data_IF_044482459879
#
_entry.id   IF_044482459879
#
_cell.length_a   1.000
_cell.length_b   1.000
_cell.length_c   1.000
_cell.angle_alpha   90.00
_cell.angle_beta   90.00
_cell.angle_gamma   90.00
#
_symmetry.space_group_name_H-M   'P 1'
#
loop_
_entity.id
_entity.type
_entity.pdbx_description
1 polymer ?
#
# COMPACT_ATOMS: atom_id res chain seq x y z
N UNK A 1 -1.19 8.92 -12.46
CA UNK A 1 -1.04 8.13 -13.93
C UNK A 1 -2.04 6.97 -14.16
N UNK A 2 -3.16 7.05 -14.96
CA UNK A 2 -3.95 5.98 -15.25
C UNK A 2 -4.37 4.77 -14.24
N UNK A 3 -5.32 4.66 -13.77
CA UNK A 3 -5.92 3.47 -13.51
C UNK A 3 -6.19 2.10 -13.60
N UNK A 4 -5.09 1.87 -14.59
CA UNK A 4 -4.30 0.73 -15.02
C UNK A 4 -3.12 0.10 -13.67
N UNK A 5 -2.91 0.75 -13.42
CA UNK A 5 -1.79 0.53 -11.72
C UNK A 5 -3.16 -0.29 -10.87
N UNK A 6 -4.11 0.36 -10.80
CA UNK A 6 -4.80 -0.75 -9.08
C UNK A 6 -4.93 -2.12 -9.86
N UNK A 7 -5.51 -2.75 -11.32
CA UNK A 7 -5.65 -3.78 -11.60
C UNK A 7 -4.27 -4.69 -11.32
N UNK A 8 -2.88 -3.99 -12.04
CA UNK A 8 -1.90 -4.92 -11.79
C UNK A 8 -1.30 -5.06 -10.38
N UNK A 9 -1.59 -4.28 -9.70
CA UNK A 9 -1.94 -4.30 -7.79
C UNK A 9 -2.24 -5.80 -7.22
N UNK A 10 -3.55 -5.89 -8.32
CA UNK A 10 -3.92 -7.27 -7.46
C UNK A 10 -3.67 -8.57 -7.79
N UNK A 11 -3.36 -8.14 -9.15
CA UNK A 11 -2.52 -9.34 -10.43
C UNK A 11 -1.34 -9.59 -9.35
N UNK A 12 -0.52 -8.72 -9.05
CA UNK A 12 1.03 -8.55 -8.57
C UNK A 12 0.53 -9.96 -6.91
N UNK A 13 -0.17 -9.32 -6.01
CA UNK A 13 -0.87 -9.63 -4.37
C UNK A 13 -0.72 -11.10 -4.85
N UNK A 14 -1.67 -11.71 -5.90
CA UNK A 14 -2.11 -12.51 -6.48
C UNK A 14 -1.15 -13.73 -6.65
N UNK A 15 0.17 -13.14 -6.95
CA UNK A 15 1.06 -13.81 -7.68
C UNK A 15 1.82 -15.29 -6.98
N UNK A 16 2.31 -16.17 -7.18
CA UNK A 16 2.74 -17.39 -5.78
C UNK A 16 4.10 -16.71 -5.49
N UNK A 17 5.09 -15.76 -6.71
CA UNK A 17 6.48 -15.44 -6.38
C UNK A 17 6.07 -14.14 -5.58
N UNK A 18 4.98 -13.20 -5.34
CA UNK A 18 4.88 -11.99 -4.48
C UNK A 18 5.79 -12.19 -3.21
N UNK A 19 5.53 -12.72 -2.56
CA UNK A 19 6.71 -12.47 -1.02
C UNK A 19 7.91 -12.48 -1.69
N UNK A 20 8.65 -13.14 -2.72
CA UNK A 20 9.56 -13.28 -3.09
C UNK A 20 10.16 -11.76 -3.45
N UNK A 21 9.72 -10.97 -4.20
CA UNK A 21 9.41 -9.65 -4.89
C UNK A 21 9.49 -8.65 -4.08
N UNK A 22 8.47 -8.66 -2.92
CA UNK A 22 8.37 -8.24 -1.80
C UNK A 22 9.47 -7.81 -1.46
N UNK A 23 10.40 -9.16 -0.47
CA UNK A 23 11.64 -9.40 0.23
C UNK A 23 12.63 -8.61 -0.88
N UNK A 24 12.62 -9.05 -1.93
CA UNK A 24 13.90 -8.02 -2.85
C UNK A 24 13.66 -6.66 -2.83
N UNK A 25 11.97 -5.90 -3.03
CA UNK A 25 11.81 -5.09 -3.29
C UNK A 25 12.30 -4.30 -1.27
N UNK A 26 12.08 -4.92 -0.72
CA UNK A 26 12.53 -4.50 0.74
C UNK A 26 14.25 -4.33 1.17
N UNK A 27 14.42 -5.17 0.78
CA UNK A 27 16.37 -5.63 0.61
C UNK A 27 16.61 -4.67 -0.23
N UNK A 28 16.21 -4.18 -1.51
CA UNK A 28 16.39 -2.95 -2.26
C UNK A 28 16.30 -1.70 -1.70
N UNK A 29 15.46 -1.78 -1.33
CA UNK A 29 14.78 -0.05 -0.18
C UNK A 29 15.76 -0.01 1.01
N UNK A 30 16.29 -0.86 1.04
CA UNK A 30 17.10 -1.10 2.96
C UNK A 30 18.64 -0.45 2.16
N UNK A 31 19.43 -1.07 1.31
CA UNK A 31 20.40 -1.19 0.66
C UNK A 31 20.70 0.51 -0.25
N UNK A 32 19.83 0.43 -0.80
CA UNK A 32 19.97 1.53 -1.91
C UNK A 32 19.37 3.11 -0.81
N UNK A 33 19.05 3.12 0.25
CA UNK A 33 18.38 3.82 1.39
C UNK A 33 17.49 5.19 0.18
N UNK A 34 17.08 4.14 -0.55
CA UNK A 34 15.90 5.06 -1.41
C UNK A 34 14.66 5.49 -0.55
N UNK A 35 14.48 6.82 -0.06
CA UNK A 35 12.90 7.05 0.43
C UNK A 35 11.53 6.59 -0.55
N UNK A 36 11.72 6.61 -1.59
CA UNK A 36 10.43 5.99 -2.66
C UNK A 36 10.32 4.60 -2.65
N UNK A 37 11.40 3.92 -2.47
CA UNK A 37 11.41 2.51 -2.11
C UNK A 37 11.06 1.77 -0.86
N UNK A 38 11.47 3.00 -0.09
CA UNK A 38 10.90 2.44 1.91
C UNK A 38 9.51 2.50 1.80
N UNK A 39 8.70 3.77 1.09
CA UNK A 39 7.59 4.18 1.02
C UNK A 39 6.30 3.08 0.37
N UNK A 40 7.42 2.68 -0.59
CA UNK A 40 6.76 1.35 -1.78
C UNK A 40 6.88 -0.16 -1.19
N UNK A 41 7.35 -0.18 -0.20
CA UNK A 41 7.70 -1.31 0.69
C UNK A 41 6.50 -1.25 2.36
N UNK A 42 6.50 -0.10 2.69
CA UNK A 42 5.51 -0.11 3.69
C UNK A 42 4.08 0.19 3.19
N UNK A 43 3.83 0.83 1.82
CA UNK A 43 2.36 0.68 1.29
C UNK A 43 2.40 -0.72 0.77
N UNK A 44 2.82 -1.18 0.28
CA UNK A 44 3.06 -2.69 -0.30
C UNK A 44 2.58 -3.81 0.71
N UNK A 45 3.25 -3.59 2.30
CA UNK A 45 3.36 -4.19 3.63
C UNK A 45 1.57 -3.89 4.19
N UNK A 46 1.51 -3.04 3.98
CA UNK A 46 -0.05 -2.39 4.49
C UNK A 46 -1.15 -2.96 3.67
N UNK A 47 -1.06 -3.10 2.50
CA UNK A 47 -1.84 -3.44 1.40
C UNK A 47 -1.82 -4.66 1.07
N UNK A 48 -1.07 -5.65 1.71
CA UNK A 48 -1.55 -7.32 2.36
C UNK A 48 -2.04 -7.84 3.08
N UNK A 49 -2.33 -7.00 4.09
CA UNK A 49 -2.72 -6.97 5.53
C UNK A 49 -4.30 -6.17 5.22
N UNK A 50 -4.10 -5.16 4.61
CA UNK A 50 -5.72 -4.79 4.20
C UNK A 50 -6.69 -5.52 4.46
N UNK A 51 -8.35 -5.11 4.66
CA UNK A 51 -9.43 -5.29 4.14
C UNK A 51 -9.82 -5.32 2.58
N UNK A 52 -10.83 -6.23 1.90
CA UNK A 52 -10.91 -6.03 0.76
C UNK A 52 -11.59 -4.21 0.08
N UNK A 53 -12.19 -3.60 1.04
CA UNK A 53 -12.41 -2.55 0.83
C UNK A 53 -11.30 -1.38 1.33
N UNK A 54 -10.57 -1.68 1.87
CA UNK A 54 -9.69 -0.44 2.40
C UNK A 54 -8.17 -0.91 1.12
N UNK A 55 -8.11 -2.03 0.86
CA UNK A 55 -7.39 -1.82 0.00
C UNK A 55 -7.85 -1.38 -1.51
N UNK A 56 -8.96 -1.56 -1.74
CA UNK A 56 -9.36 -0.60 -2.82
C UNK A 56 -9.43 0.82 -2.26
N UNK A 57 -9.35 1.13 -1.06
CA UNK A 57 -9.49 3.18 -0.70
C UNK A 57 -7.71 3.06 -1.76
N UNK A 58 -6.73 2.31 -0.73
CA UNK A 58 -5.24 2.49 -1.12
C UNK A 58 -4.82 2.29 -2.44
N UNK A 59 -5.45 1.80 -3.18
CA UNK A 59 -5.05 1.61 -4.87
C UNK A 59 -5.69 3.17 -5.40
N UNK A 60 -6.32 3.88 -5.56
CA UNK A 60 -6.98 5.01 -5.70
C UNK A 60 -5.54 6.13 -5.22
N UNK A 61 -5.36 5.79 -3.82
CA UNK A 61 -3.99 6.87 -3.28
C UNK A 61 -2.83 6.36 -4.15
N UNK A 62 -2.51 5.24 -5.11
CA UNK A 62 -0.90 5.02 -6.16
C UNK A 62 -1.24 6.10 -7.34
N UNK A 63 -2.55 6.34 -7.62
CA UNK A 63 -3.08 6.97 -8.69
C UNK A 63 -2.60 8.52 -8.68
N UNK A 64 -3.27 8.84 -7.42
CA UNK A 64 -2.32 10.21 -6.95
C UNK A 64 -1.59 10.50 -5.97
N UNK A 65 -0.68 10.99 -6.63
CA UNK A 65 0.85 11.42 -6.30
C UNK A 65 0.79 11.79 -5.04
N UNK A 66 1.78 10.88 -4.02
CA UNK A 66 1.46 11.15 -2.64
C UNK A 66 1.83 12.71 -1.87
N UNK A 67 1.50 13.56 -1.30
CA UNK A 67 1.31 14.45 -0.60
C UNK A 67 1.75 13.62 0.82
N UNK A 68 2.80 14.45 1.63
CA UNK A 68 3.09 13.57 2.86
C UNK A 68 2.78 13.35 3.61
N UNK A 69 0.80 13.71 3.72
CA UNK A 69 0.08 13.91 5.30
C UNK A 69 -1.04 12.59 5.61
N UNK A 70 -0.61 11.48 5.07
CA UNK A 70 -1.30 10.21 5.51
C UNK A 70 -0.65 9.55 6.36
N UNK A 71 -0.58 9.83 7.62
CA UNK A 71 -0.07 9.20 8.85
C UNK A 71 -1.32 9.83 9.64
N UNK A 72 -1.99 8.49 10.40
CA UNK A 72 -2.94 8.77 11.28
C UNK A 72 -4.46 9.16 11.07
N UNK A 73 -5.15 8.10 10.95
CA UNK A 73 -6.48 8.10 11.38
C UNK A 73 -6.85 6.54 11.02
N UNK A 74 -6.57 6.02 12.29
CA UNK A 74 -7.18 4.85 13.00
C UNK A 74 -7.57 4.83 14.21
N UNK A 75 -9.03 4.17 15.03
CA UNK A 75 -9.39 4.78 16.05
C UNK A 75 -9.95 5.98 16.17
N UNK A 76 -11.59 6.41 16.71
CA UNK A 76 -12.04 5.84 17.34
C UNK A 76 -13.55 5.46 16.90
N UNK A 77 -14.02 4.45 16.98
CA UNK A 77 -15.87 3.98 16.75
C UNK A 77 -16.57 5.16 18.67
N UNK A 78 -17.13 5.95 18.58
CA UNK A 78 -18.37 5.45 19.15
C UNK A 78 -19.68 6.33 18.46
N UNK A 79 -20.74 5.11 18.73
CA UNK A 79 -22.04 4.94 18.61
C UNK A 79 -22.81 5.67 19.49
N UNK A 80 -23.47 7.04 19.70
CA UNK A 80 -24.61 7.33 20.06
C UNK A 80 -25.47 7.80 19.64
N UNK A 81 -26.88 8.13 19.97
CA UNK A 81 -28.18 8.50 19.24
C UNK A 81 -28.90 9.46 20.18
N UNK A 82 -29.23 10.55 19.89
CA UNK A 82 -30.43 11.32 20.36
C UNK A 82 -31.24 12.12 19.98
#
# INVERSE_FOLDING_TARGET
>A
MSRRQGKRAWKLLEHPKFRAAYDLLALRAEVERNAELQRLVKWWGEFQVSAPPDQKGMLNELDEEPSPASSYSSSTQTRTTS
#
